data_IF_409230776506
#
_entry.id   IF_409230776506
#
_cell.length_a   1.000
_cell.length_b   1.000
_cell.length_c   1.000
_cell.angle_alpha   90.00
_cell.angle_beta   90.00
_cell.angle_gamma   90.00
#
_symmetry.space_group_name_H-M   'P 1'
#
loop_
_entity.id
_entity.type
_entity.pdbx_description
1 polymer ?
#
# COMPACT_ATOMS: atom_id res chain seq x y z
N UNK A 1 -11.30 -29.80 -43.54
CA UNK A 1 -10.03 -30.45 -42.84
C UNK A 1 -8.63 -29.87 -42.72
N UNK A 2 -8.00 -28.98 -43.34
CA UNK A 2 -7.25 -27.98 -43.12
C UNK A 2 -7.14 -26.65 -42.91
N UNK A 3 -8.58 -25.87 -42.87
CA UNK A 3 -8.80 -25.14 -41.37
C UNK A 3 -8.51 -25.47 -39.90
N UNK A 4 -8.97 -27.02 -39.70
CA UNK A 4 -9.21 -27.13 -38.17
C UNK A 4 -7.61 -27.67 -37.90
N UNK A 5 -6.68 -28.17 -38.72
CA UNK A 5 -5.48 -28.10 -38.22
C UNK A 5 -4.73 -26.71 -38.16
N UNK A 6 -5.05 -25.92 -39.02
CA UNK A 6 -4.31 -24.56 -39.01
C UNK A 6 -5.00 -24.01 -37.48
N UNK A 7 -5.92 -23.94 -37.33
CA UNK A 7 -6.44 -23.59 -36.17
C UNK A 7 -5.58 -24.04 -34.92
N UNK A 8 -5.45 -25.13 -34.66
CA UNK A 8 -4.94 -25.49 -33.49
C UNK A 8 -3.63 -25.90 -33.71
N UNK A 9 -2.96 -25.58 -34.72
CA UNK A 9 -1.51 -25.29 -35.10
C UNK A 9 -0.85 -23.91 -34.46
N UNK A 10 -2.05 -22.65 -35.08
CA UNK A 10 -1.87 -21.29 -34.10
C UNK A 10 -2.53 -21.68 -32.70
N UNK A 11 -3.55 -21.74 -32.48
CA UNK A 11 -3.57 -21.88 -30.81
C UNK A 11 -2.27 -22.61 -30.42
N UNK A 12 -2.00 -23.41 -30.54
CA UNK A 12 -0.44 -24.56 -29.93
C UNK A 12 0.15 -23.28 -29.94
N UNK A 13 0.68 -22.33 -30.73
CA UNK A 13 1.80 -21.57 -31.03
C UNK A 13 1.22 -20.47 -29.98
N UNK A 14 0.46 -19.48 -29.64
CA UNK A 14 -0.16 -18.74 -28.90
C UNK A 14 -0.45 -18.81 -27.58
N UNK A 15 -0.35 -20.39 -26.72
CA UNK A 15 -0.29 -21.05 -25.82
C UNK A 15 1.04 -21.17 -25.26
N UNK A 16 1.77 -21.24 -26.32
CA UNK A 16 2.99 -21.70 -25.76
C UNK A 16 3.96 -20.03 -26.04
N UNK A 17 3.43 -19.22 -26.43
CA UNK A 17 3.91 -17.77 -26.17
C UNK A 17 3.49 -17.46 -25.09
N UNK A 18 1.93 -17.54 -24.70
CA UNK A 18 1.38 -17.36 -23.12
C UNK A 18 2.06 -17.86 -22.19
N UNK A 19 3.19 -19.21 -22.40
CA UNK A 19 3.83 -19.78 -21.35
C UNK A 19 5.52 -19.20 -21.43
N UNK A 20 5.55 -18.44 -22.68
CA UNK A 20 6.83 -17.73 -22.86
C UNK A 20 6.34 -16.08 -21.62
N UNK A 21 7.50 -15.87 -21.12
CA UNK A 21 8.00 -14.82 -20.43
C UNK A 21 7.87 -13.94 -21.19
N UNK A 22 6.84 -12.62 -21.24
CA UNK A 22 7.24 -11.08 -22.14
C UNK A 22 7.90 -11.01 -22.49
N UNK A 23 8.73 -10.24 -23.35
CA UNK A 23 10.28 -9.29 -23.73
C UNK A 23 9.91 -8.49 -22.86
N UNK A 24 11.00 -8.36 -22.21
CA UNK A 24 10.83 -6.72 -20.95
C UNK A 24 11.19 -5.74 -22.00
N UNK A 25 10.34 -4.53 -22.10
CA UNK A 25 10.17 -3.47 -22.46
C UNK A 25 11.60 -2.91 -21.22
N UNK A 26 12.30 -2.05 -21.04
CA UNK A 26 13.31 -1.36 -20.88
C UNK A 26 13.57 -0.83 -19.21
N UNK A 27 14.18 -1.58 -18.68
CA UNK A 27 15.04 -1.13 -17.37
C UNK A 27 15.30 -2.51 -16.72
N UNK A 28 16.58 -2.39 -16.10
CA UNK A 28 16.96 -3.96 -14.72
C UNK A 28 15.86 -4.12 -14.46
N UNK A 29 15.29 -5.43 -14.94
CA UNK A 29 13.91 -6.50 -14.74
C UNK A 29 14.33 -6.80 -13.31
N UNK A 30 13.28 -6.75 -12.13
CA UNK A 30 13.49 -6.94 -10.60
C UNK A 30 13.94 -8.88 -10.88
N UNK A 31 13.71 -9.13 -11.58
CA UNK A 31 14.49 -10.70 -11.91
C UNK A 31 15.62 -10.87 -11.64
N UNK A 32 16.44 -9.81 -12.95
CA UNK A 32 17.69 -9.85 -12.91
C UNK A 32 18.40 -9.01 -11.88
N UNK A 33 18.37 -8.27 -11.29
CA UNK A 33 18.54 -7.47 -9.79
C UNK A 33 18.09 -8.79 -8.93
N UNK A 34 17.58 -9.66 -8.84
CA UNK A 34 17.88 -10.56 -7.90
C UNK A 34 18.45 -11.47 -8.15
N UNK A 35 18.78 -11.78 -9.30
CA UNK A 35 19.99 -12.95 -9.84
C UNK A 35 21.05 -12.18 -9.98
N UNK A 36 21.48 -11.27 -10.18
CA UNK A 36 22.69 -10.73 -9.53
C UNK A 36 23.07 -10.41 -8.40
N UNK A 37 21.79 -10.04 -7.11
CA UNK A 37 21.84 -10.35 -6.10
C UNK A 37 22.47 -11.39 -5.36
N UNK A 38 21.28 -12.40 -5.97
CA UNK A 38 21.95 -13.86 -5.60
C UNK A 38 23.61 -14.20 -5.64
N UNK A 39 23.80 -13.38 -6.83
CA UNK A 39 25.34 -13.97 -7.74
C UNK A 39 26.30 -13.25 -6.32
N UNK A 40 25.85 -12.22 -6.79
CA UNK A 40 27.06 -11.34 -5.37
C UNK A 40 26.98 -11.92 -4.03
N UNK A 41 26.30 -12.25 -3.33
CA UNK A 41 25.20 -12.78 -1.91
C UNK A 41 26.00 -14.42 -2.45
N UNK A 42 26.10 -15.44 -3.07
CA UNK A 42 26.53 -16.30 -3.24
C UNK A 42 28.30 -16.58 -3.18
N UNK A 43 28.76 -15.80 -4.20
CA UNK A 43 30.17 -15.09 -3.86
C UNK A 43 30.98 -15.09 -2.69
N UNK A 44 29.82 -14.13 -1.75
CA UNK A 44 30.62 -13.75 -0.89
C UNK A 44 30.49 -14.73 0.35
N UNK A 45 29.62 -15.90 0.17
CA UNK A 45 28.96 -16.98 1.28
C UNK A 45 30.16 -18.05 0.90
N UNK A 46 30.08 -18.66 -0.55
CA UNK A 46 31.64 -19.40 -1.14
C UNK A 46 32.87 -19.20 -0.71
N UNK A 47 33.14 -17.72 -0.64
CA UNK A 47 34.59 -17.03 0.31
C UNK A 47 34.49 -17.40 1.15
N UNK A 48 33.49 -17.00 2.36
CA UNK A 48 33.40 -17.84 3.81
C UNK A 48 33.44 -18.96 4.27
N UNK A 49 32.66 -20.20 3.33
CA UNK A 49 32.90 -21.72 3.36
C UNK A 49 30.77 -21.54 3.81
N UNK A 50 30.04 -20.75 3.31
CA UNK A 50 28.70 -20.67 4.46
C UNK A 50 28.26 -21.26 3.27
N UNK A 51 26.85 -21.86 3.36
CA UNK A 51 26.04 -22.50 2.25
C UNK A 51 24.86 -21.24 2.61
N UNK A 52 23.96 -20.75 1.46
CA UNK A 52 23.29 -20.19 0.66
C UNK A 52 21.88 -20.13 2.10
N UNK A 53 22.02 -21.51 3.04
CA UNK A 53 21.02 -21.54 4.15
C UNK A 53 21.13 -20.90 5.05
N UNK A 54 23.04 -20.44 4.87
CA UNK A 54 23.56 -19.59 6.09
C UNK A 54 23.99 -18.60 6.16
N UNK A 55 23.36 -17.77 5.11
CA UNK A 55 23.60 -16.08 4.46
C UNK A 55 22.78 -15.45 5.54
N UNK A 56 22.15 -15.46 6.69
CA UNK A 56 21.84 -14.59 7.46
C UNK A 56 23.12 -14.17 8.73
N UNK A 57 24.19 -15.15 8.82
CA UNK A 57 24.70 -14.91 9.36
C UNK A 57 26.30 -13.78 8.92
N UNK A 58 25.97 -13.51 7.60
CA UNK A 58 26.72 -12.33 7.35
C UNK A 58 26.42 -11.38 7.75
N UNK A 59 24.90 -11.03 8.51
CA UNK A 59 24.26 -9.58 8.56
C UNK A 59 25.07 -9.14 9.85
N UNK A 60 25.34 -7.79 9.70
CA UNK A 60 25.50 -6.95 10.73
C UNK A 60 24.28 -6.62 11.51
N UNK A 61 24.51 -7.01 13.00
CA UNK A 61 23.66 -6.06 14.19
C UNK A 61 22.73 -5.39 13.62
N UNK A 62 22.85 -4.37 12.69
CA UNK A 62 22.22 -3.54 12.47
C UNK A 62 21.46 -3.53 10.99
N UNK A 63 21.55 -4.31 10.07
CA UNK A 63 20.85 -4.76 9.03
C UNK A 63 20.18 -5.84 9.54
N UNK A 64 20.38 -6.36 10.31
CA UNK A 64 19.32 -7.38 10.77
C UNK A 64 18.22 -6.72 11.72
N UNK A 65 18.56 -5.73 12.44
CA UNK A 65 17.42 -5.13 13.42
C UNK A 65 16.62 -4.47 12.37
N UNK A 66 17.18 -3.96 10.98
CA UNK A 66 16.67 -3.12 9.94
C UNK A 66 15.80 -3.68 9.26
N UNK A 67 16.16 -5.29 9.61
CA UNK A 67 15.50 -6.21 8.79
C UNK A 67 14.21 -6.55 9.34
N UNK A 68 13.79 -7.05 10.44
CA UNK A 68 13.10 -7.49 11.29
C UNK A 68 12.27 -6.51 11.86
N UNK A 69 12.82 -4.99 11.75
CA UNK A 69 11.52 -3.92 11.95
C UNK A 69 10.89 -3.57 10.88
N UNK A 70 11.35 -4.26 10.05
CA UNK A 70 10.59 -4.17 8.45
C UNK A 70 9.74 -5.30 8.16
N UNK A 71 9.72 -6.65 9.14
CA UNK A 71 8.91 -7.04 8.81
C UNK A 71 7.84 -7.60 10.05
N UNK A 72 7.94 -6.46 11.09
CA UNK A 72 7.14 -6.05 12.29
C UNK A 72 5.85 -5.21 11.71
N UNK A 73 5.96 -5.31 10.67
CA UNK A 73 4.66 -4.37 10.57
C UNK A 73 3.13 -5.03 11.32
N UNK A 74 2.46 -4.19 12.39
CA UNK A 74 1.29 -4.25 12.38
C UNK A 74 0.33 -4.12 11.19
N UNK A 75 -0.92 -5.34 11.05
CA UNK A 75 -1.38 -5.31 10.03
C UNK A 75 -2.29 -4.33 10.23
N UNK A 76 -2.40 -3.53 8.46
CA UNK A 76 -3.41 -2.71 7.99
C UNK A 76 -4.98 -2.95 8.61
N UNK A 77 -5.53 -2.08 8.72
CA UNK A 77 -6.91 -2.21 9.47
C UNK A 77 -7.76 -2.56 8.28
N UNK A 78 -8.72 -3.17 8.63
CA UNK A 78 -9.69 -4.02 7.37
C UNK A 78 -11.09 -3.59 7.35
N UNK A 79 -11.39 -3.47 6.26
CA UNK A 79 -13.04 -3.02 5.51
C UNK A 79 -13.37 -1.91 6.91
N UNK A 80 -14.23 -2.21 7.96
CA UNK A 80 -14.52 -1.05 9.04
C UNK A 80 -13.68 -1.17 10.36
N UNK A 81 -12.91 -1.74 10.40
CA UNK A 81 -12.33 -1.63 11.43
C UNK A 81 -11.11 0.15 10.85
N UNK A 82 -11.39 -0.02 10.11
CA UNK A 82 -10.26 1.47 9.72
C UNK A 82 -11.30 2.92 10.62
N UNK A 83 -12.51 2.25 11.01
CA UNK A 83 -13.31 3.98 12.03
C UNK A 83 -12.99 3.27 13.88
N UNK A 84 -12.28 2.18 13.82
CA UNK A 84 -12.31 1.55 15.24
C UNK A 84 -11.54 2.87 16.18
N UNK A 85 -12.26 3.57 17.10
CA UNK A 85 -11.11 4.24 18.82
C UNK A 85 -9.61 3.98 18.12
N UNK A 86 -9.40 3.07 17.91
CA UNK A 86 -7.79 2.59 17.70
C UNK A 86 -7.25 3.19 16.55
N UNK A 87 -7.63 3.00 15.27
CA UNK A 87 -6.94 3.59 14.23
C UNK A 87 -7.29 5.11 13.93
N UNK A 88 -7.97 5.49 14.78
CA UNK A 88 -8.83 7.30 14.99
C UNK A 88 -7.42 8.10 16.19
N UNK A 89 -7.22 6.77 17.01
CA UNK A 89 -6.13 6.93 17.98
C UNK A 89 -4.80 6.98 17.36
N UNK A 90 -4.75 6.02 16.39
CA UNK A 90 -3.25 6.16 15.85
C UNK A 90 -2.76 6.98 14.84
N UNK A 91 -3.99 7.48 14.44
CA UNK A 91 -3.94 8.83 13.48
C UNK A 91 -3.36 9.99 13.97
N UNK A 92 -4.22 9.87 15.38
CA UNK A 92 -3.72 11.04 15.98
C UNK A 92 -2.13 11.28 16.60
N UNK A 93 -2.17 9.59 16.85
CA UNK A 93 -0.84 9.92 17.40
C UNK A 93 0.08 10.04 15.99
N UNK A 94 0.30 9.99 15.25
CA UNK A 94 1.02 10.23 13.86
C UNK A 94 1.06 11.61 13.49
N UNK A 95 0.04 12.48 13.72
CA UNK A 95 -0.52 13.54 13.51
C UNK A 95 0.77 14.52 14.73
N UNK A 96 0.72 14.31 16.07
CA UNK A 96 1.12 15.07 16.95
C UNK A 96 2.56 14.22 17.06
N UNK A 97 3.25 13.47 16.60
CA UNK A 97 4.55 13.26 16.06
C UNK A 97 5.08 14.75 14.85
N UNK A 98 4.15 14.57 14.27
CA UNK A 98 4.56 16.10 13.13
C UNK A 98 4.78 17.14 13.41
N UNK A 99 4.13 17.51 14.88
CA UNK A 99 4.20 18.49 15.18
C UNK A 99 5.59 19.36 16.13
N UNK A 100 5.96 20.39 15.73
CA UNK A 100 6.78 20.94 16.07
C UNK A 100 7.09 21.84 17.06
N UNK A 101 7.51 21.41 18.21
CA UNK A 101 6.97 22.40 19.24
C UNK A 101 7.86 23.72 19.68
N UNK A 102 7.97 24.82 19.42
CA UNK A 102 8.77 26.16 19.86
C UNK A 102 8.81 25.78 21.25
N UNK A 103 10.28 25.44 22.59
CA UNK A 103 10.58 25.60 23.55
C UNK A 103 10.39 26.91 24.27
N UNK A 104 11.08 27.48 23.68
CA UNK A 104 11.64 29.10 23.73
C UNK A 104 10.51 30.47 23.88
N UNK A 105 9.52 29.70 23.04
CA UNK A 105 8.33 30.69 23.18
C UNK A 105 7.60 30.47 23.65
N UNK A 106 7.37 28.89 24.06
CA UNK A 106 6.34 28.39 25.49
C UNK A 106 6.71 28.86 26.85
N UNK A 107 8.50 29.03 26.92
CA UNK A 107 8.98 29.17 28.54
C UNK A 107 8.78 30.89 28.75
N UNK A 108 8.52 32.07 27.41
CA UNK A 108 8.00 32.77 27.67
C UNK A 108 7.03 33.13 27.47
N UNK A 109 6.17 32.41 27.17
CA UNK A 109 4.86 32.13 27.00
C UNK A 109 4.47 32.01 28.90
N UNK A 110 5.00 31.12 29.47
CA UNK A 110 4.85 30.33 30.57
C UNK A 110 5.09 31.40 31.88
N UNK A 111 5.95 32.12 31.58
CA UNK A 111 6.67 33.54 32.17
C UNK A 111 6.07 34.70 32.38
N UNK A 112 5.56 35.02 31.20
CA UNK A 112 4.35 36.31 31.45
C UNK A 112 3.09 36.26 31.92
N UNK A 113 2.37 34.77 32.17
CA UNK A 113 1.40 34.32 32.53
C UNK A 113 1.40 33.61 33.98
N UNK A 114 0.74 34.89 34.82
CA UNK A 114 1.16 33.70 36.40
C UNK A 114 0.18 32.75 36.21
N UNK A 115 -0.97 32.35 36.27
CA UNK A 115 -2.09 31.33 35.70
C UNK A 115 -1.77 30.60 34.61
N UNK A 116 -0.50 30.18 34.29
CA UNK A 116 -0.38 29.45 32.87
C UNK A 116 -0.93 28.12 33.02
N UNK A 117 -0.68 27.49 34.31
CA UNK A 117 -1.59 26.26 34.23
C UNK A 117 -3.10 26.60 34.83
N UNK A 118 -3.70 26.45 34.03
CA UNK A 118 -4.69 26.35 34.39
C UNK A 118 -6.18 25.64 34.49
N UNK A 119 -6.57 24.95 35.74
CA UNK A 119 -7.80 24.51 36.03
C UNK A 119 -9.17 24.39 35.47
N UNK A 120 -10.19 23.59 35.29
CA UNK A 120 -11.21 23.41 34.95
C UNK A 120 -11.98 24.42 35.21
N UNK A 121 -11.32 25.00 36.34
CA UNK A 121 -12.82 26.01 36.89
C UNK A 121 -12.00 27.49 36.45
N UNK A 122 -11.14 27.68 36.13
CA UNK A 122 -10.14 29.05 35.19
C UNK A 122 -11.50 29.76 34.57
N UNK A 123 -11.76 30.80 34.81
CA UNK A 123 -12.74 31.87 34.20
C UNK A 123 -11.70 32.70 33.00
N UNK A 124 -10.53 32.34 32.46
CA UNK A 124 -9.91 32.90 31.72
C UNK A 124 -10.11 32.65 30.16
N UNK A 125 -11.29 31.30 30.16
CA UNK A 125 -11.56 30.81 28.62
C UNK A 125 -11.86 32.16 27.78
N UNK A 126 -11.27 32.31 26.65
CA UNK A 126 -11.84 32.93 25.25
C UNK A 126 -10.73 34.29 25.66
N UNK A 127 -10.08 34.13 26.45
CA UNK A 127 -8.94 35.92 26.75
C UNK A 127 -7.67 35.20 26.34
N UNK A 128 -7.30 34.41 25.14
CA UNK A 128 -6.10 33.79 24.64
C UNK A 128 -5.56 35.13 24.28
N UNK A 129 -4.26 35.51 23.91
CA UNK A 129 -3.18 36.64 23.31
C UNK A 129 -3.83 36.04 21.69
N UNK A 130 -3.83 37.00 20.93
CA UNK A 130 -3.75 36.73 19.35
C UNK A 130 -2.83 35.71 18.92
N UNK A 131 -3.24 34.83 17.88
CA UNK A 131 -2.05 33.74 17.86
C UNK A 131 -1.07 34.75 16.74
N UNK A 132 0.03 33.95 16.47
CA UNK A 132 1.04 34.97 15.69
C UNK A 132 0.00 34.28 13.83
N UNK A 133 0.51 34.93 12.60
CA UNK A 133 0.02 34.74 11.64
C UNK A 133 0.96 33.26 11.63
N UNK A 134 2.12 33.45 11.27
CA UNK A 134 2.90 32.16 11.05
C UNK A 134 2.27 30.56 11.43
N UNK A 135 1.78 30.93 12.84
CA UNK A 135 0.98 29.24 13.86
C UNK A 135 -0.64 29.34 13.10
N UNK A 136 -1.19 30.11 12.65
CA UNK A 136 -2.38 30.07 11.90
C UNK A 136 -1.88 29.62 10.22
N UNK A 137 -0.39 29.87 10.08
CA UNK A 137 -0.47 29.42 8.24
C UNK A 137 0.00 27.64 8.18
N UNK A 138 0.58 27.58 9.49
CA UNK A 138 0.95 25.93 10.27
C UNK A 138 -0.07 25.08 10.32
N UNK A 139 -1.21 25.27 10.95
CA UNK A 139 -2.23 24.79 11.21
C UNK A 139 -2.76 24.17 9.80
N UNK A 140 -3.39 25.69 8.74
CA UNK A 140 -3.93 25.59 7.71
C UNK A 140 -2.85 24.53 6.78
N UNK A 141 -2.11 24.76 6.79
CA UNK A 141 -0.99 23.47 5.99
C UNK A 141 -1.20 21.94 6.43
N UNK A 142 -1.63 21.63 7.84
CA UNK A 142 -1.83 20.44 8.64
C UNK A 142 -3.23 20.33 7.83
N UNK A 143 -4.09 21.05 7.84
CA UNK A 143 -5.70 20.80 7.54
C UNK A 143 -5.24 20.11 6.16
N UNK A 144 -4.83 21.17 5.02
CA UNK A 144 -4.76 21.07 3.50
C UNK A 144 -3.69 19.35 3.55
N UNK A 145 -2.53 19.34 4.21
CA UNK A 145 -2.15 18.48 3.77
C UNK A 145 -3.61 16.65 4.38
N UNK A 146 -4.39 16.88 5.26
CA UNK A 146 -5.10 16.08 5.69
C UNK A 146 -6.22 15.85 4.98
N UNK A 147 -7.08 16.88 4.11
CA UNK A 147 -7.73 16.95 2.72
C UNK A 147 -6.92 16.33 1.88
N UNK A 148 -5.74 16.14 1.44
CA UNK A 148 -4.53 15.32 0.81
C UNK A 148 -4.61 14.05 1.00
N UNK A 149 -4.43 13.62 2.35
CA UNK A 149 -4.54 12.24 2.71
C UNK A 149 -5.65 11.78 2.62
N UNK A 150 -7.09 12.33 2.63
CA UNK A 150 -8.45 12.01 2.65
C UNK A 150 -8.49 11.14 1.23
N UNK A 151 -8.15 12.61 0.20
CA UNK A 151 -8.60 12.19 -1.60
C UNK A 151 -7.33 11.26 -1.24
N UNK A 152 -6.60 10.76 -1.18
CA UNK A 152 -5.54 9.97 -1.27
C UNK A 152 -6.32 8.45 -0.88
N UNK A 153 -6.94 8.31 0.27
CA UNK A 153 -7.65 6.96 0.84
C UNK A 153 -8.34 6.01 0.24
N UNK A 154 -8.92 6.76 -1.09
CA UNK A 154 -9.11 5.69 -2.14
C UNK A 154 -8.46 5.48 -3.02
N UNK A 155 -7.64 4.74 -3.51
CA UNK A 155 -6.60 4.48 -4.82
C UNK A 155 -7.81 4.43 -6.05
N UNK A 156 -7.97 4.76 -7.33
CA UNK A 156 -8.52 4.44 -8.25
C UNK A 156 -7.06 3.01 -8.89
N UNK A 157 -8.09 2.25 -8.84
CA UNK A 157 -7.19 0.36 -9.76
C UNK A 157 -6.83 1.15 -11.21
N UNK A 158 -5.77 1.01 -12.03
CA UNK A 158 -5.54 1.10 -13.47
C UNK A 158 -6.12 0.54 -13.96
N UNK A 159 -6.91 0.95 -14.90
CA UNK A 159 -7.52 0.02 -15.55
C UNK A 159 -6.45 -0.71 -16.67
N UNK A 160 -6.81 -1.90 -17.33
CA UNK A 160 -6.02 -2.62 -17.82
C UNK A 160 -6.73 -3.13 -19.51
N UNK A 161 -6.59 -2.42 -20.83
CA UNK A 161 -7.12 -2.83 -21.82
C UNK A 161 -7.28 -4.46 -22.05
N UNK A 162 -6.02 -4.99 -21.79
CA UNK A 162 -5.60 -6.51 -21.82
C UNK A 162 -7.56 -7.13 -21.26
N UNK A 163 -8.20 -6.69 -20.15
CA UNK A 163 -9.16 -7.55 -19.87
C UNK A 163 -10.51 -7.28 -20.56
N UNK A 164 -10.76 -8.70 -20.46
CA UNK A 164 -12.53 -8.45 -21.04
C UNK A 164 -13.40 -7.40 -20.79
N UNK A 165 -14.38 -6.98 -21.64
CA UNK A 165 -15.02 -6.02 -20.96
C UNK A 165 -16.18 -6.41 -20.73
N UNK A 166 -17.29 -6.36 -19.65
CA UNK A 166 -17.73 -6.93 -19.53
C UNK A 166 -19.25 -5.68 -19.25
N UNK A 167 -19.22 -4.55 -19.15
CA UNK A 167 -19.89 -3.65 -18.92
C UNK A 167 -19.96 -2.12 -20.21
N UNK A 168 -21.13 -2.09 -19.95
CA UNK A 168 -21.70 -1.00 -21.35
C UNK A 168 -20.78 0.52 -20.86
N UNK A 169 -21.19 0.95 -19.49
CA UNK A 169 -21.00 2.03 -18.88
C UNK A 169 -20.39 1.56 -17.83
N UNK A 170 -19.69 3.07 -17.09
CA UNK A 170 -19.14 2.87 -15.68
C UNK A 170 -19.64 2.78 -14.17
N UNK A 171 -21.03 3.28 -14.30
CA UNK A 171 -21.71 2.33 -13.30
C UNK A 171 -21.97 1.42 -13.30
N UNK A 172 -22.34 0.42 -14.40
CA UNK A 172 -22.55 -0.69 -14.45
C UNK A 172 -20.98 -1.53 -14.40
N UNK A 173 -19.77 -0.93 -14.93
CA UNK A 173 -18.91 -1.42 -14.01
C UNK A 173 -18.41 -1.54 -12.85
N UNK A 174 -18.83 -1.07 -12.10
CA UNK A 174 -18.53 -0.74 -11.02
C UNK A 174 -19.85 -1.49 -10.19
N UNK A 175 -20.89 -1.77 -10.51
CA UNK A 175 -22.03 -2.74 -10.12
C UNK A 175 -21.52 -4.56 -10.78
N UNK A 176 -21.57 -4.54 -11.62
CA UNK A 176 -20.33 -5.94 -12.14
C UNK A 176 -19.27 -6.26 -11.01
N UNK A 177 -18.26 -5.21 -10.83
CA UNK A 177 -17.12 -5.18 -9.77
C UNK A 177 -17.88 -5.55 -8.12
N UNK A 178 -18.86 -4.93 -7.92
CA UNK A 178 -19.81 -5.70 -6.76
C UNK A 178 -19.86 -6.78 -6.41
N UNK A 179 -20.82 -7.54 -7.31
CA UNK A 179 -21.17 -8.27 -8.06
C UNK A 179 -20.19 -9.54 -7.61
N UNK A 180 -18.89 -9.19 -8.08
CA UNK A 180 -18.01 -10.44 -8.46
C UNK A 180 -17.23 -10.13 -6.87
N UNK A 181 -17.16 -8.97 -6.24
CA UNK A 181 -16.57 -9.10 -4.75
C UNK A 181 -17.36 -9.93 -3.72
N UNK A 182 -19.03 -10.10 -4.08
CA UNK A 182 -19.51 -10.36 -3.09
C UNK A 182 -19.92 -11.99 -3.51
N UNK A 183 -20.19 -12.50 -5.08
CA UNK A 183 -20.44 -13.61 -5.19
C UNK A 183 -19.26 -14.19 -6.17
N UNK A 184 -17.92 -13.75 -6.56
CA UNK A 184 -16.90 -14.60 -7.50
C UNK A 184 -16.14 -15.78 -6.85
N UNK A 185 -16.45 -15.74 -5.59
CA UNK A 185 -16.00 -16.90 -4.56
C UNK A 185 -17.13 -18.44 -4.95
N UNK A 186 -18.14 -17.68 -4.76
CA UNK A 186 -19.40 -18.84 -4.99
C UNK A 186 -20.02 -19.32 -6.67
N UNK A 187 -19.10 -18.81 -7.82
CA UNK A 187 -19.72 -18.56 -9.01
C UNK A 187 -18.45 -18.64 -9.96
N UNK A 188 -17.35 -19.33 -9.74
CA UNK A 188 -15.88 -19.58 -10.18
C UNK A 188 -16.37 -20.78 -11.10
N UNK A 189 -17.29 -22.08 -10.24
CA UNK A 189 -17.11 -22.78 -11.72
C UNK A 189 -18.05 -22.25 -12.84
N UNK A 190 -19.17 -21.53 -12.36
CA UNK A 190 -20.34 -21.46 -13.29
C UNK A 190 -19.45 -20.07 -14.68
N UNK A 191 -18.20 -19.72 -13.93
CA UNK A 191 -17.50 -18.52 -14.81
C UNK A 191 -16.59 -19.75 -15.62
N UNK A 192 -15.86 -20.67 -15.24
CA UNK A 192 -15.27 -21.45 -15.73
C UNK A 192 -15.77 -22.19 -16.91
N UNK A 193 -17.12 -22.98 -17.08
CA UNK A 193 -17.80 -23.37 -17.42
C UNK A 193 -18.55 -22.40 -18.58
N UNK A 194 -18.24 -21.51 -18.53
CA UNK A 194 -18.48 -20.37 -19.51
C UNK A 194 -17.58 -20.32 -20.81
N UNK A 195 -16.19 -20.04 -19.74
CA UNK A 195 -15.31 -19.53 -20.37
C UNK A 195 -14.65 -20.87 -21.34
N UNK A 196 -15.15 -22.13 -20.98
CA UNK A 196 -15.02 -23.58 -21.53
C UNK A 196 -15.93 -23.86 -22.61
N UNK A 197 -17.45 -22.75 -22.53
CA UNK A 197 -17.68 -22.94 -23.69
C UNK A 197 -19.29 -24.33 -22.74
N UNK A 198 -19.74 -24.38 -21.80
CA UNK A 198 -20.47 -24.90 -21.29
C UNK A 198 -20.22 -26.58 -21.11
N UNK A 199 -19.31 -27.21 -21.54
CA UNK A 199 -18.75 -28.82 -21.45
C UNK A 199 -18.78 -28.81 -19.88
N UNK A 200 -19.46 -29.39 -19.41
CA UNK A 200 -19.61 -30.21 -18.10
C UNK A 200 -18.03 -31.39 -17.67
N UNK A 201 -17.12 -30.78 -16.38
CA UNK A 201 -15.97 -31.62 -16.10
C UNK A 201 -16.57 -32.91 -16.02
N UNK A 202 -15.85 -33.69 -16.44
CA UNK A 202 -16.11 -35.41 -16.44
C UNK A 202 -15.97 -35.77 -15.24
#
# INVERSE_FOLDING_TARGET
MNEARKANQTAMVAEKKKMEAPAESRGISKQKWLEERKKKVGKILDANGLDMSKAYMLDTQDAAESKYKKWEKDPAPYGWDVFNPKTLYNAYKKRTKNIDVDLDEYNKLKEADPEFYREASSLQYGKAPKVSEDRIEKMVKELNNREEKRKSFSRRRKFHEEKDIDSINDRNEHFNKKIERAFGKYTLEIKNNLERGTALPD
#
